data_IF_344102340870
#
_entry.id   IF_344102340870
#
_cell.length_a   1.000
_cell.length_b   1.000
_cell.length_c   1.000
_cell.angle_alpha   90.00
_cell.angle_beta   90.00
_cell.angle_gamma   90.00
#
_symmetry.space_group_name_H-M   'P 1'
#
loop_
_entity.id
_entity.type
_entity.pdbx_description
1 polymer ?
#
# COMPACT_ATOMS: atom_id res chain seq x y z
N UNK A 1 -0.70 -13.18 -3.53
CA UNK A 1 -0.85 -12.53 -5.10
C UNK A 1 -1.99 -10.86 -4.98
N UNK A 2 -1.07 -10.11 -5.03
CA UNK A 2 -2.20 -8.94 -5.11
C UNK A 2 -2.86 -8.53 -6.20
N UNK A 3 -4.17 -8.33 -6.44
CA UNK A 3 -4.96 -8.01 -7.39
C UNK A 3 -5.43 -6.62 -7.68
N UNK A 4 -5.79 -6.21 -8.57
CA UNK A 4 -5.74 -4.38 -9.33
C UNK A 4 -5.64 -3.47 -7.84
N UNK A 5 -3.90 -3.74 -7.93
CA UNK A 5 -3.12 -2.79 -7.53
C UNK A 5 -3.39 -1.55 -7.70
N UNK A 6 -3.83 -0.34 -6.83
CA UNK A 6 -3.82 1.04 -7.36
C UNK A 6 -3.20 1.87 -6.11
N UNK A 7 -2.14 2.93 -6.75
CA UNK A 7 -1.90 3.31 -5.83
C UNK A 7 -1.97 5.42 -6.27
N UNK A 8 -2.48 5.61 -5.71
CA UNK A 8 -2.47 7.19 -5.66
C UNK A 8 -1.78 8.24 -4.63
N UNK A 9 -1.12 9.49 -5.14
CA UNK A 9 -0.11 10.04 -4.42
C UNK A 9 -1.11 11.10 -3.08
N UNK A 10 -1.35 10.82 -2.36
CA UNK A 10 -2.27 11.55 -1.35
C UNK A 10 -1.84 13.01 -1.63
N UNK A 11 -1.54 13.49 -2.04
CA UNK A 11 -1.27 15.15 -2.23
C UNK A 11 0.18 15.46 -3.22
N UNK A 12 -0.24 16.12 -4.36
CA UNK A 12 0.58 17.49 -5.22
C UNK A 12 1.53 18.37 -3.88
N UNK A 13 0.93 18.50 -3.05
CA UNK A 13 1.33 19.74 -2.32
C UNK A 13 2.19 19.48 -0.68
N UNK A 14 3.44 19.02 -1.92
CA UNK A 14 4.74 18.89 -1.05
C UNK A 14 5.05 18.42 0.40
N UNK A 15 4.03 18.42 1.59
CA UNK A 15 4.24 18.00 3.04
C UNK A 15 3.56 16.90 3.45
N UNK A 16 3.28 15.93 3.03
CA UNK A 16 2.55 14.52 3.42
C UNK A 16 3.17 13.51 2.32
N UNK A 17 4.49 12.91 2.52
CA UNK A 17 4.97 11.55 1.83
C UNK A 17 3.97 10.57 2.29
N UNK A 18 2.91 10.41 1.47
CA UNK A 18 2.55 8.88 1.15
C UNK A 18 1.73 8.70 -0.12
N UNK A 19 1.12 7.45 -0.21
CA UNK A 19 0.51 7.00 -1.40
C UNK A 19 -0.82 6.24 -0.74
N UNK A 20 -2.14 6.62 -1.08
CA UNK A 20 -3.20 5.85 -1.25
C UNK A 20 -2.88 4.86 -1.99
N UNK A 21 -2.89 2.98 -1.13
CA UNK A 21 -2.86 2.06 -2.23
C UNK A 21 -4.02 1.22 -1.62
N UNK A 22 -4.73 0.49 -3.13
CA UNK A 22 -5.74 0.45 -2.87
C UNK A 22 -5.83 -1.18 -3.83
N UNK A 23 -6.45 -2.06 -2.91
CA UNK A 23 -5.98 -3.55 -3.81
C UNK A 23 -6.95 -4.57 -3.17
N UNK A 24 -6.85 -5.67 -4.21
CA UNK A 24 -8.14 -7.22 -3.58
C UNK A 24 -6.91 -7.92 -3.27
N UNK A 25 -6.83 -8.65 -2.25
CA UNK A 25 -6.47 -10.11 -1.80
C UNK A 25 -7.75 -11.05 -0.89
N UNK A 26 -7.26 -12.22 -1.30
CA UNK A 26 -8.25 -13.30 -0.67
C UNK A 26 -10.42 -12.87 -1.33
N UNK A 27 -10.35 -12.30 -2.14
CA UNK A 27 -11.66 -11.44 -2.55
C UNK A 27 -12.10 -10.40 -1.46
N UNK A 28 -10.81 -9.90 -0.60
CA UNK A 28 -11.75 -8.72 0.19
C UNK A 28 -10.69 -7.50 -0.71
N UNK A 29 -11.25 -6.55 -0.06
CA UNK A 29 -10.62 -5.25 -0.96
C UNK A 29 -9.69 -4.32 1.04
N UNK A 30 -8.87 -4.02 0.23
CA UNK A 30 -7.83 -3.68 1.54
C UNK A 30 -7.47 -1.96 0.78
N UNK A 31 -7.08 -0.93 1.56
CA UNK A 31 -6.84 0.00 1.33
C UNK A 31 -5.96 0.55 2.59
N UNK A 32 -5.40 1.67 2.08
CA UNK A 32 -4.38 1.89 3.27
C UNK A 32 -3.51 3.24 2.91
N UNK A 33 -2.48 3.76 3.61
CA UNK A 33 -1.65 4.48 3.15
C UNK A 33 0.05 4.19 3.33
N UNK A 34 0.31 4.21 1.81
CA UNK A 34 1.61 3.60 2.20
C UNK A 34 2.68 4.66 2.52
N UNK A 35 3.58 4.81 3.60
CA UNK A 35 4.82 5.99 3.84
C UNK A 35 5.97 5.70 3.35
N UNK A 36 6.88 6.81 2.78
CA UNK A 36 8.40 6.58 2.38
C UNK A 36 8.94 5.94 2.79
N UNK A 37 8.48 5.89 4.64
CA UNK A 37 8.88 4.72 5.60
C UNK A 37 9.31 3.46 5.22
N UNK A 38 8.48 3.18 4.30
CA UNK A 38 7.85 1.69 4.44
C UNK A 38 6.66 1.01 5.35
N UNK A 39 6.39 2.25 6.23
CA UNK A 39 5.15 1.47 7.13
C UNK A 39 4.03 2.01 5.86
N UNK A 40 3.09 1.23 6.49
CA UNK A 40 1.60 0.81 5.64
C UNK A 40 0.84 1.09 6.89
N UNK A 41 -0.28 2.35 7.08
CA UNK A 41 -1.50 2.91 7.57
C UNK A 41 -2.63 2.06 7.27
N UNK A 42 -3.50 1.51 7.73
CA UNK A 42 -4.84 0.66 7.16
C UNK A 42 -5.89 1.55 7.53
N UNK A 43 -6.14 1.83 6.37
CA UNK A 43 -7.41 3.36 6.59
C UNK A 43 -8.99 2.17 6.64
N UNK A 44 -8.77 1.01 5.89
CA UNK A 44 -10.14 -0.03 5.88
C UNK A 44 -10.14 -1.01 6.92
N UNK A 45 -10.41 -2.17 6.16
CA UNK A 45 -10.33 -3.94 6.80
C UNK A 45 -8.69 -3.81 6.95
N UNK A 46 -8.42 -4.39 8.03
CA UNK A 46 -6.62 -4.35 8.46
C UNK A 46 -6.60 -5.73 8.24
N UNK A 47 -5.56 -6.17 7.62
CA UNK A 47 -5.49 -8.13 7.24
C UNK A 47 -4.96 -8.50 8.50
N UNK A 48 -5.05 -9.60 8.60
CA UNK A 48 -4.48 -10.48 9.60
C UNK A 48 -3.20 -10.25 9.80
N UNK A 49 -2.54 -10.66 11.49
CA UNK A 49 -1.40 -10.45 11.01
C UNK A 49 -0.16 -11.27 10.78
N UNK A 50 -0.66 -12.84 10.32
CA UNK A 50 0.05 -13.63 9.69
C UNK A 50 0.42 -12.63 8.39
N UNK A 51 -0.87 -12.43 7.49
CA UNK A 51 -0.73 -11.54 6.33
C UNK A 51 0.00 -10.16 6.14
N UNK A 52 -0.45 -9.67 7.41
CA UNK A 52 0.87 -8.46 7.58
C UNK A 52 2.17 -8.05 6.87
N UNK A 53 2.98 -8.83 7.15
CA UNK A 53 4.33 -8.98 6.75
C UNK A 53 4.94 -9.26 4.76
N UNK A 54 3.45 -10.45 4.59
CA UNK A 54 4.01 -10.39 3.13
C UNK A 54 3.21 -9.30 2.21
N UNK A 55 1.97 -9.17 2.83
CA UNK A 55 1.64 -7.69 2.20
C UNK A 55 2.38 -6.54 2.05
N UNK A 56 3.04 -6.15 3.60
CA UNK A 56 3.72 -5.06 3.64
C UNK A 56 5.14 -5.14 2.69
N UNK A 57 5.77 -6.72 2.23
CA UNK A 57 6.62 -6.83 1.45
C UNK A 57 6.19 -6.85 0.42
N UNK A 58 5.12 -6.99 -0.14
CA UNK A 58 4.59 -7.19 -1.68
C UNK A 58 4.63 -5.61 -1.88
N UNK A 59 4.23 -5.11 -1.17
CA UNK A 59 3.22 -4.15 -1.42
C UNK A 59 4.59 -2.92 -1.59
N UNK A 60 5.75 -2.94 -0.75
CA UNK A 60 6.96 -2.02 -0.61
C UNK A 60 7.51 -2.31 -2.15
N UNK A 61 7.95 -3.92 -2.60
CA UNK A 61 8.77 -3.73 -3.34
C UNK A 61 7.77 -3.57 -4.81
N UNK A 62 6.54 -3.40 -4.99
CA UNK A 62 5.59 -2.25 -6.10
C UNK A 62 6.17 -1.23 -6.02
N UNK A 63 5.70 -0.72 -4.99
CA UNK A 63 6.13 0.81 -4.55
C UNK A 63 7.34 1.02 -5.56
N UNK A 64 8.60 0.32 -5.09
CA UNK A 64 9.95 0.40 -5.38
C UNK A 64 10.54 0.17 -6.89
N UNK A 65 9.25 -0.66 -7.66
CA UNK A 65 9.51 -0.60 -9.36
C UNK A 65 8.81 0.03 -9.70
N UNK A 66 7.54 1.03 -9.03
CA UNK A 66 7.01 2.16 -9.72
C UNK A 66 7.51 3.82 -9.68
N UNK A 67 8.02 3.46 -8.06
CA UNK A 67 8.78 5.42 -7.88
C UNK A 67 10.06 5.13 -7.94
N UNK A 68 11.47 4.59 -8.29
CA UNK A 68 12.18 4.73 -8.64
C UNK A 68 12.42 4.23 -9.95
N UNK A 69 11.84 4.43 -10.81
CA UNK A 69 12.31 4.33 -12.48
C UNK A 69 11.61 5.68 -12.87
#
# INVERSE_FOLDING_TARGET
>A
MLMHFQYNPLFSNQNIPGWSISFYYKKKRYTGIYHQTGTIEWTGTAPEQVDLEPLKSQIHELMLFHVYE
#
